data_IF_777011952652
#
_entry.id   IF_777011952652
#
_cell.length_a   1.000
_cell.length_b   1.000
_cell.length_c   1.000
_cell.angle_alpha   90.00
_cell.angle_beta   90.00
_cell.angle_gamma   90.00
#
_symmetry.space_group_name_H-M   'P 1'
#
loop_
_entity.id
_entity.type
_entity.pdbx_description
1 polymer ?
#
# COMPACT_ATOMS: atom_id res chain seq x y z
N UNK A 1 -7.68 -11.00 1.16
CA UNK A 1 -6.55 -9.89 1.02
C UNK A 1 -7.26 -8.40 2.07
N UNK A 2 -7.89 -7.66 2.08
CA UNK A 2 -8.40 -6.12 2.68
C UNK A 2 -8.59 -6.49 4.13
N UNK A 3 -9.28 -7.56 4.31
CA UNK A 3 -9.89 -8.55 5.89
C UNK A 3 -8.57 -8.21 6.85
N UNK A 4 -7.62 -9.14 6.29
CA UNK A 4 -6.04 -8.65 7.00
C UNK A 4 -5.69 -7.46 7.35
N UNK A 5 -5.87 -6.26 6.92
CA UNK A 5 -5.48 -5.28 7.17
C UNK A 5 -6.34 -4.83 8.64
N UNK A 6 -7.28 -5.33 8.56
CA UNK A 6 -8.33 -5.02 9.89
C UNK A 6 -8.48 -5.81 10.77
N UNK A 7 -7.90 -6.99 10.81
CA UNK A 7 -6.99 -7.90 12.15
C UNK A 7 -6.07 -7.63 12.43
N UNK A 8 -5.12 -7.14 11.28
CA UNK A 8 -3.87 -6.75 12.15
C UNK A 8 -3.56 -5.36 12.69
N UNK A 9 -2.68 -5.53 14.17
CA UNK A 9 -2.25 -4.20 14.37
C UNK A 9 -1.97 -3.31 13.60
N UNK A 10 -2.00 -2.07 13.94
CA UNK A 10 -1.22 -0.70 13.52
C UNK A 10 -1.69 -0.53 11.50
N UNK A 11 -2.66 -1.41 11.28
CA UNK A 11 -3.13 -1.47 9.85
C UNK A 11 -4.60 -1.54 9.83
N UNK A 12 -5.36 -1.15 8.49
CA UNK A 12 -6.70 -1.05 8.56
C UNK A 12 -6.93 -0.39 7.23
N UNK A 13 -8.03 -0.33 7.18
CA UNK A 13 -9.00 -0.04 5.77
C UNK A 13 -10.17 1.17 6.05
N UNK A 14 -9.64 2.54 5.37
CA UNK A 14 -11.00 3.34 5.46
C UNK A 14 -11.92 3.37 4.14
N UNK A 15 -13.22 3.39 4.36
CA UNK A 15 -13.83 3.59 3.33
C UNK A 15 -14.63 4.49 2.82
N UNK A 16 -14.68 5.48 1.84
CA UNK A 16 -16.10 6.06 1.51
C UNK A 16 -17.09 5.71 1.63
N UNK A 17 -18.16 6.47 1.35
CA UNK A 17 -19.59 5.96 1.46
C UNK A 17 -20.11 7.29 0.51
N UNK A 18 -21.56 6.92 -0.31
CA UNK A 18 -22.31 7.63 -0.77
C UNK A 18 -23.48 6.93 -1.01
N UNK A 19 -24.28 7.65 -0.27
CA UNK A 19 -25.71 6.86 0.09
C UNK A 19 -25.63 5.15 0.56
N UNK A 20 -25.21 5.07 1.18
CA UNK A 20 -24.55 3.25 2.17
C UNK A 20 -23.95 3.02 1.17
N UNK A 21 -23.53 3.06 -0.26
CA UNK A 21 -22.56 2.61 -1.37
C UNK A 21 -21.11 2.98 -1.39
N UNK A 22 -20.34 1.92 -0.79
CA UNK A 22 -18.88 2.26 -0.93
C UNK A 22 -18.22 2.68 -2.19
N UNK A 23 -17.79 3.66 -2.23
CA UNK A 23 -17.27 4.62 -3.61
C UNK A 23 -16.01 4.77 -3.89
N UNK A 24 -14.97 4.07 -2.07
CA UNK A 24 -13.84 4.27 -2.40
C UNK A 24 -13.13 3.94 -0.83
N UNK A 25 -11.90 3.38 -1.00
CA UNK A 25 -11.05 3.34 0.03
C UNK A 25 -9.83 2.94 -0.04
N UNK A 26 -8.77 3.02 0.81
CA UNK A 26 -7.79 3.36 1.12
C UNK A 26 -7.28 2.55 1.93
N UNK A 27 -6.02 1.57 1.98
CA UNK A 27 -5.69 0.47 2.96
C UNK A 27 -4.27 0.77 3.55
N UNK A 28 -4.06 1.04 4.72
CA UNK A 28 -2.54 1.39 5.18
C UNK A 28 -1.78 0.22 6.47
N UNK A 29 -1.01 0.09 6.56
CA UNK A 29 -0.02 -0.22 7.55
C UNK A 29 1.07 0.33 8.05
N UNK A 30 1.24 0.38 9.32
CA UNK A 30 2.72 0.44 10.10
C UNK A 30 3.67 -0.82 9.90
N UNK A 31 3.05 -1.70 9.27
CA UNK A 31 4.37 -3.07 9.38
C UNK A 31 3.48 -3.67 8.51
N UNK A 32 3.64 -3.32 7.09
CA UNK A 32 3.67 -3.86 6.14
C UNK A 32 4.29 -5.44 5.94
N UNK A 33 5.51 -5.38 6.56
CA UNK A 33 6.10 -6.65 6.40
C UNK A 33 5.80 -8.00 7.35
N UNK A 34 4.70 -7.49 8.69
CA UNK A 34 4.80 -8.29 9.35
C UNK A 34 3.14 -8.98 8.97
N UNK A 35 2.17 -7.62 8.63
CA UNK A 35 1.26 -7.85 7.66
C UNK A 35 0.86 -9.02 6.68
N UNK A 36 2.05 -8.97 6.04
CA UNK A 36 2.15 -9.98 4.70
C UNK A 36 2.40 -11.11 5.71
N UNK A 37 3.35 -11.27 6.49
CA UNK A 37 3.98 -12.72 7.79
C UNK A 37 2.16 -12.68 8.25
N UNK A 38 2.06 -12.68 8.44
CA UNK A 38 0.46 -12.44 9.14
C UNK A 38 -0.32 -13.44 8.41
N UNK A 39 -0.67 -12.56 7.08
CA UNK A 39 -1.30 -12.90 6.12
C UNK A 39 -1.01 -14.84 5.26
N UNK A 40 0.22 -14.83 5.40
CA UNK A 40 0.83 -16.03 4.84
C UNK A 40 0.64 -16.72 6.02
N UNK A 41 0.92 -16.58 6.99
CA UNK A 41 0.78 -17.87 8.22
C UNK A 41 -1.18 -18.02 8.51
N UNK A 42 -1.73 -17.07 8.44
CA UNK A 42 -3.37 -17.55 8.70
C UNK A 42 -3.87 -18.17 7.55
N UNK A 43 -3.47 -17.85 5.97
CA UNK A 43 -3.94 -18.53 4.88
C UNK A 43 -3.31 -19.55 3.92
N UNK A 44 -1.56 -19.65 5.41
CA UNK A 44 -1.14 -20.93 4.45
C UNK A 44 -1.63 -22.24 4.38
N UNK A 45 -2.48 -22.58 5.26
CA UNK A 45 -2.96 -24.21 5.38
C UNK A 45 -3.85 -24.05 3.91
N UNK A 46 -5.15 -23.46 3.52
CA UNK A 46 -5.65 -23.50 2.65
C UNK A 46 -5.06 -23.26 1.33
N UNK A 47 -4.03 -21.99 1.27
CA UNK A 47 -3.71 -21.56 -0.20
C UNK A 47 -2.82 -23.17 -0.51
N UNK A 48 -1.71 -23.75 0.50
CA UNK A 48 -1.41 -25.02 -0.08
C UNK A 48 -1.66 -26.19 -0.41
N UNK A 49 -3.33 -26.32 0.32
CA UNK A 49 -4.23 -27.27 -0.52
C UNK A 49 -4.66 -26.71 -2.01
N UNK A 50 -4.88 -25.64 -2.43
CA UNK A 50 -5.07 -25.27 -3.54
C UNK A 50 -4.21 -24.95 -4.54
N UNK A 51 -3.10 -24.92 -3.85
CA UNK A 51 -1.62 -24.61 -4.26
C UNK A 51 -0.93 -26.20 -4.69
N UNK A 52 -1.33 -27.11 -3.79
CA UNK A 52 -0.77 -28.38 -4.22
C UNK A 52 -1.03 -28.85 -6.09
N UNK A 53 -1.93 -28.60 -6.41
CA UNK A 53 -2.13 -29.00 -7.83
C UNK A 53 -1.38 -27.93 -8.96
N UNK A 54 -1.34 -26.50 -8.34
CA UNK A 54 -0.35 -25.93 -9.21
C UNK A 54 1.08 -25.94 -9.48
N UNK A 55 1.65 -26.47 -8.30
CA UNK A 55 2.82 -26.87 -7.93
C UNK A 55 3.54 -27.97 -8.59
N UNK A 56 2.85 -29.03 -8.78
CA UNK A 56 3.00 -29.90 -10.13
C UNK A 56 2.72 -29.70 -10.87
N UNK A 57 1.73 -28.57 -11.56
CA UNK A 57 1.66 -28.26 -12.83
C UNK A 57 2.86 -27.35 -13.17
N UNK A 58 3.35 -26.55 -12.76
CA UNK A 58 4.33 -25.24 -13.10
C UNK A 58 4.96 -24.74 -11.75
N UNK A 59 6.09 -25.77 -11.28
CA UNK A 59 7.10 -25.11 -9.97
C UNK A 59 8.01 -23.96 -10.55
N UNK A 60 8.09 -23.96 -11.69
CA UNK A 60 8.93 -22.33 -11.44
C UNK A 60 7.81 -21.45 -11.26
N UNK A 61 6.59 -21.07 -11.86
CA UNK A 61 5.79 -20.38 -11.41
C UNK A 61 5.62 -20.08 -9.47
N UNK A 62 5.68 -21.33 -9.34
CA UNK A 62 4.95 -21.50 -7.76
C UNK A 62 6.62 -20.77 -6.84
N UNK A 63 7.73 -21.23 -7.18
CA UNK A 63 9.11 -20.40 -6.60
C UNK A 63 9.30 -18.94 -6.85
N UNK A 64 8.60 -18.41 -8.10
CA UNK A 64 8.49 -17.15 -8.21
C UNK A 64 7.89 -16.38 -6.88
N UNK A 65 6.59 -17.42 -6.86
CA UNK A 65 5.75 -16.11 -6.44
C UNK A 65 6.36 -16.59 -4.73
N UNK A 66 6.76 -17.79 -4.23
CA UNK A 66 6.94 -18.03 -2.66
C UNK A 66 8.29 -16.69 -2.70
N UNK A 67 8.95 -16.60 -3.50
CA UNK A 67 10.79 -15.87 -3.58
C UNK A 67 10.26 -14.37 -3.13
N UNK A 68 9.47 -13.95 -4.29
CA UNK A 68 8.22 -12.53 -4.21
C UNK A 68 7.97 -11.96 -2.89
N UNK A 69 7.18 -12.90 -1.99
CA UNK A 69 6.44 -12.84 -0.87
C UNK A 69 7.63 -13.30 0.25
N UNK A 70 9.06 -13.85 0.10
CA UNK A 70 9.63 -14.07 0.87
C UNK A 70 10.63 -12.87 1.10
N UNK A 71 10.88 -12.19 -0.28
CA UNK A 71 11.57 -10.54 -0.47
C UNK A 71 11.41 -10.21 0.97
N UNK A 72 12.56 -9.87 1.71
CA UNK A 72 12.50 -8.90 2.64
C UNK A 72 12.63 -7.08 1.97
N UNK A 73 11.44 -6.72 2.78
CA UNK A 73 11.90 -5.09 2.08
C UNK A 73 13.05 -4.35 2.29
N UNK A 74 13.78 -4.24 1.11
CA UNK A 74 15.52 -4.21 0.71
C UNK A 74 15.83 -2.79 1.88
N UNK A 75 14.49 -2.30 2.82
CA UNK A 75 15.21 -0.99 3.37
C UNK A 75 14.93 -1.13 4.97
N UNK A 76 15.58 -1.49 5.82
CA UNK A 76 15.50 -1.37 7.01
C UNK A 76 15.56 0.13 7.47
N UNK A 77 13.97 0.55 7.37
CA UNK A 77 14.05 1.55 7.74
C UNK A 77 14.29 1.93 8.91
N UNK A 78 15.34 2.87 9.50
CA UNK A 78 14.72 3.31 11.37
C UNK A 78 14.12 4.19 11.91
N UNK A 79 12.55 4.82 10.92
CA UNK A 79 12.21 5.65 11.63
C UNK A 79 10.54 4.27 11.01
N UNK A 80 9.88 4.62 12.10
CA UNK A 80 8.35 4.02 11.63
C UNK A 80 7.60 4.94 11.05
N UNK A 81 7.06 4.55 10.25
CA UNK A 81 5.93 4.95 9.25
C UNK A 81 4.99 4.18 8.87
N UNK A 82 3.68 5.00 8.22
CA UNK A 82 2.61 4.37 7.92
C UNK A 82 2.61 3.90 6.77
N UNK A 83 2.55 3.08 5.77
CA UNK A 83 2.58 2.92 4.79
C UNK A 83 1.32 2.59 4.14
N UNK A 84 0.96 3.62 2.83
CA UNK A 84 -0.30 3.61 2.40
C UNK A 84 -0.15 2.02 1.13
N UNK A 85 -0.71 1.10 1.32
CA UNK A 85 -0.59 0.03 0.77
C UNK A 85 -1.56 -0.03 -0.52
N UNK A 86 -2.64 0.73 -0.59
CA UNK A 86 -3.51 0.93 -1.39
C UNK A 86 -4.61 1.82 -1.45
N UNK A 87 -4.99 2.77 -2.58
CA UNK A 87 -5.99 3.72 -2.72
C UNK A 87 -6.67 3.38 -3.87
N UNK A 88 -8.24 3.30 -4.03
CA UNK A 88 -8.84 3.17 -5.08
C UNK A 88 -10.06 3.94 -4.83
N UNK A 89 -10.91 4.40 -5.87
CA UNK A 89 -12.05 5.03 -6.42
C UNK A 89 -12.83 4.76 -7.28
N UNK A 90 -14.29 4.66 -7.19
CA UNK A 90 -15.11 4.23 -8.37
C UNK A 90 -15.08 5.12 -9.27
N UNK A 91 -14.16 4.66 -10.41
CA UNK A 91 -14.42 5.84 -11.80
C UNK A 91 -15.47 6.72 -12.36
N UNK A 92 -16.67 5.80 -11.98
CA UNK A 92 -17.91 6.43 -12.61
C UNK A 92 -18.48 7.38 -11.45
N UNK A 93 -17.93 7.90 -10.49
CA UNK A 93 -17.42 8.55 -9.04
C UNK A 93 -16.75 9.77 -9.93
N UNK A 94 -16.88 10.69 -10.78
CA UNK A 94 -16.30 11.75 -11.60
C UNK A 94 -15.85 12.93 -10.45
N UNK A 95 -14.65 13.30 -10.00
CA UNK A 95 -14.22 14.63 -9.36
C UNK A 95 -14.66 14.77 -8.03
N UNK A 96 -15.54 14.18 -7.49
CA UNK A 96 -15.70 14.85 -6.03
C UNK A 96 -15.10 14.58 -4.72
N UNK A 97 -13.29 14.86 -5.25
CA UNK A 97 -12.04 14.67 -4.36
C UNK A 97 -12.30 13.57 -3.12
N UNK A 98 -12.97 12.10 -3.64
CA UNK A 98 -12.91 11.38 -2.78
C UNK A 98 -11.77 10.71 -2.34
N UNK A 99 -10.59 10.45 -3.56
CA UNK A 99 -9.49 10.25 -3.13
C UNK A 99 -8.74 11.20 -1.46
N UNK A 100 -8.78 11.98 -2.39
CA UNK A 100 -8.23 13.11 -2.00
C UNK A 100 -8.82 13.31 0.32
N UNK A 101 -10.28 13.14 0.68
CA UNK A 101 -10.57 12.90 1.48
C UNK A 101 -10.44 11.65 2.17
N UNK A 102 -10.33 10.78 1.07
CA UNK A 102 -9.58 9.26 2.10
C UNK A 102 -8.02 9.27 2.41
N UNK A 103 -7.20 9.96 1.70
CA UNK A 103 -5.53 10.61 1.92
C UNK A 103 -5.56 11.45 3.43
N UNK A 104 -6.83 12.63 3.38
CA UNK A 104 -6.64 13.46 4.92
C UNK A 104 -7.12 12.74 5.70
N UNK A 105 -8.17 12.05 5.76
CA UNK A 105 -8.81 11.06 6.85
C UNK A 105 -7.86 9.87 7.32
N UNK A 106 -6.38 9.50 6.45
CA UNK A 106 -5.59 8.49 6.87
C UNK A 106 -4.58 9.76 7.70
N UNK A 107 -4.06 11.13 7.46
CA UNK A 107 -3.57 11.77 7.82
C UNK A 107 -3.75 12.38 9.17
N UNK A 108 -5.36 12.28 9.16
CA UNK A 108 -5.69 12.97 10.54
C UNK A 108 -5.65 11.51 11.57
N UNK A 109 -5.65 10.48 11.08
CA UNK A 109 -5.56 9.23 12.05
C UNK A 109 -4.11 8.60 12.75
N UNK A 110 -3.38 9.29 12.01
CA UNK A 110 -1.63 8.59 12.56
C UNK A 110 -1.48 10.10 13.37
N UNK A 111 -1.18 9.37 14.16
CA UNK A 111 0.12 10.09 15.46
C UNK A 111 1.57 10.16 14.91
N UNK A 112 1.76 11.29 14.70
CA UNK A 112 2.71 12.03 14.34
C UNK A 112 4.08 12.09 15.19
N UNK A 113 3.53 11.74 16.17
CA UNK A 113 4.71 11.45 17.32
C UNK A 113 5.08 10.15 17.77
N UNK A 114 4.52 9.54 16.70
CA UNK A 114 4.80 8.00 17.10
C UNK A 114 5.64 7.36 15.38
N UNK A 115 4.92 8.13 14.49
CA UNK A 115 5.15 7.83 13.19
C UNK A 115 5.95 9.15 12.54
N UNK A 116 6.86 8.90 11.91
CA UNK A 116 7.58 9.92 11.56
C UNK A 116 7.17 10.49 10.22
N UNK A 117 6.47 9.63 9.17
CA UNK A 117 6.10 10.41 7.85
C UNK A 117 5.01 8.82 7.35
N UNK A 118 4.22 9.26 6.36
CA UNK A 118 3.65 8.49 5.68
C UNK A 118 4.00 8.43 4.75
N UNK A 119 4.18 6.95 4.12
CA UNK A 119 4.97 6.68 2.53
C UNK A 119 4.22 5.66 1.61
N UNK A 120 4.50 6.12 0.38
CA UNK A 120 3.54 5.04 -1.13
C UNK A 120 4.80 4.95 -1.85
N UNK A 121 4.36 3.86 -2.34
CA UNK A 121 4.77 3.65 -3.78
C UNK A 121 4.30 3.61 -4.98
N UNK A 122 4.55 3.91 -6.07
CA UNK A 122 3.83 3.81 -7.49
C UNK A 122 5.16 3.94 -8.65
N UNK A 123 4.02 3.17 -10.11
CA UNK A 123 4.70 3.76 -11.18
C UNK A 123 5.46 4.84 -11.60
N UNK A 124 6.60 5.12 -11.91
CA UNK A 124 7.56 6.39 -12.24
C UNK A 124 6.92 6.42 -13.75
N UNK A 125 6.82 5.46 -14.55
CA UNK A 125 6.30 5.74 -15.99
C UNK A 125 4.86 5.46 -16.46
N UNK A 126 4.51 6.10 -16.92
CA UNK A 126 3.48 5.78 -17.69
C UNK A 126 2.14 6.15 -16.60
N UNK A 127 2.28 6.87 -15.51
CA UNK A 127 1.58 7.27 -14.09
C UNK A 127 1.15 8.49 -13.86
N UNK A 128 1.43 9.39 -14.46
CA UNK A 128 1.29 10.85 -14.67
C UNK A 128 -0.03 11.37 -13.72
N UNK A 129 -0.63 10.58 -13.53
CA UNK A 129 -2.41 10.85 -12.83
C UNK A 129 -1.92 10.68 -11.50
N UNK A 130 -1.48 9.58 -11.46
CA UNK A 130 -1.57 9.25 -10.15
C UNK A 130 -0.28 10.10 -8.92
N UNK A 131 0.40 10.40 -9.77
CA UNK A 131 1.93 10.88 -9.09
C UNK A 131 1.48 12.81 -9.28
N UNK A 132 0.91 13.01 -10.52
CA UNK A 132 -0.04 14.29 -9.77
C UNK A 132 -0.78 14.34 -9.02
N UNK A 133 -1.27 13.57 -8.68
CA UNK A 133 -2.50 13.54 -7.20
C UNK A 133 -1.58 13.30 -5.92
N UNK A 134 -0.75 12.89 -5.97
CA UNK A 134 -0.01 11.95 -4.40
C UNK A 134 0.67 13.86 -4.45
N UNK A 135 1.12 14.38 -5.33
CA UNK A 135 2.21 15.33 -5.15
C UNK A 135 0.71 17.08 -4.44
N UNK A 136 -0.35 16.76 -5.03
CA UNK A 136 -1.08 17.75 -4.97
C UNK A 136 -1.78 17.38 -3.39
N UNK A 137 -1.44 15.99 -3.20
CA UNK A 137 -2.10 15.85 -1.81
C UNK A 137 -1.39 15.56 -1.05
N UNK A 138 0.33 16.50 -1.18
CA UNK A 138 1.52 17.02 -0.34
C UNK A 138 2.26 15.98 0.04
N UNK A 139 2.10 14.78 -0.80
CA UNK A 139 3.57 13.69 -0.70
C UNK A 139 4.44 14.88 -1.71
N UNK A 140 6.05 14.38 -1.20
CA UNK A 140 6.83 14.90 -1.51
C UNK A 140 7.70 13.64 -2.24
N UNK A 141 8.45 13.49 -3.39
CA UNK A 141 8.99 12.46 -3.92
C UNK A 141 10.51 12.52 -3.16
N UNK A 142 10.61 11.14 -2.54
CA UNK A 142 11.82 10.81 -1.84
C UNK A 142 12.99 10.82 -2.86
N UNK A 143 12.30 9.67 -3.43
CA UNK A 143 13.82 8.52 -4.44
C UNK A 143 12.80 8.01 -5.95
N UNK A 144 13.56 8.08 -6.93
CA UNK A 144 13.32 6.99 -7.86
C UNK A 144 14.47 5.57 -7.11
N UNK A 145 13.44 4.79 -7.56
CA UNK A 145 14.55 3.11 -8.05
C UNK A 145 13.66 2.24 -9.13
N UNK A 146 14.29 1.33 -9.01
CA UNK A 146 14.27 0.30 -9.95
C UNK A 146 13.84 -1.27 -9.27
N UNK A 147 12.94 -2.22 -9.43
CA UNK A 147 12.81 -3.06 -9.35
C UNK A 147 13.40 -4.27 -10.08
N UNK A 148 13.52 -5.80 -9.36
CA UNK A 148 14.22 -6.50 -9.57
C UNK A 148 13.80 -6.75 -11.27
N UNK A 149 12.30 -6.29 -11.10
CA UNK A 149 12.02 -6.65 -12.69
C UNK A 149 12.03 -5.81 -13.92
N UNK A 150 12.80 -4.70 -13.34
CA UNK A 150 13.03 -3.55 -14.08
C UNK A 150 12.29 -2.16 -14.41
N UNK A 151 11.38 -2.62 -13.20
CA UNK A 151 9.99 -1.32 -13.20
C UNK A 151 10.83 0.00 -12.41
N UNK A 152 10.27 0.96 -12.79
CA UNK A 152 10.68 1.90 -12.59
C UNK A 152 9.38 2.62 -11.55
N UNK A 153 10.06 3.15 -10.09
CA UNK A 153 9.30 3.61 -9.13
C UNK A 153 9.24 4.53 -8.40
N UNK A 154 8.60 5.28 -7.96
CA UNK A 154 8.67 6.40 -7.06
C UNK A 154 8.01 6.19 -5.99
N UNK A 155 8.94 6.34 -5.00
CA UNK A 155 8.91 6.31 -3.57
C UNK A 155 8.27 8.35 -2.81
N UNK A 156 7.00 8.17 -2.05
CA UNK A 156 6.66 9.76 -2.05
C UNK A 156 6.52 9.39 -0.61
N UNK A 157 6.51 10.52 0.08
CA UNK A 157 6.41 10.68 1.52
C UNK A 157 5.64 11.97 1.45
N UNK A 158 4.69 11.69 2.93
CA UNK A 158 4.47 13.16 3.54
C UNK A 158 4.77 12.90 5.23
N UNK A 159 5.25 14.29 5.49
CA UNK A 159 5.57 14.79 7.28
C UNK A 159 4.73 15.77 7.34
N UNK A 160 4.44 15.93 8.50
CA UNK A 160 4.05 16.96 9.14
C UNK A 160 5.02 18.28 9.39
N UNK A 161 4.86 19.23 8.64
CA UNK A 161 5.41 20.41 8.91
C UNK A 161 6.15 20.74 7.72
N UNK A 162 6.40 20.25 6.90
CA UNK A 162 7.17 19.83 5.51
C UNK A 162 6.17 21.09 4.83
N UNK A 163 6.85 22.49 4.32
CA UNK A 163 6.23 24.00 3.66
C UNK A 163 6.57 22.86 2.35
N UNK A 164 5.64 22.61 1.39
CA UNK A 164 6.17 22.77 0.25
C UNK A 164 6.88 24.19 -0.30
N UNK A 165 8.03 24.09 -0.35
CA UNK A 165 8.80 25.43 -1.14
C UNK A 165 8.96 25.05 -2.76
#
# INVERSE_FOLDING_TARGET
MYRSYVEYENSGVLVAFENDKPIGFLAYSGNLSGLYKYMIKKRLIPFAWYSLGAFFRKPTVFMRLVRAFLKPSETKREEKYIELASIGVDPNIKSKGVGTQLIDALKAKVDFNEYSYITLETDAVNNDGANHFYKKNGFVLEREFETNEGRKMFEYRYRTGEKLV
#
